data_IF_133075369317
#
_entry.id   IF_133075369317
#
_cell.length_a   1.000
_cell.length_b   1.000
_cell.length_c   1.000
_cell.angle_alpha   90.00
_cell.angle_beta   90.00
_cell.angle_gamma   90.00
#
_symmetry.space_group_name_H-M   'P 1'
#
loop_
_entity.id
_entity.type
_entity.pdbx_description
1 polymer ?
#
# COMPACT_ATOMS: atom_id res chain seq x y z
N UNK A 1 12.00 32.79 -17.85
CA UNK A 1 11.05 31.37 -17.67
C UNK A 1 11.30 31.20 -16.50
N UNK A 2 12.42 31.53 -16.11
CA UNK A 2 12.16 30.84 -14.13
C UNK A 2 11.14 31.79 -13.54
N UNK A 3 10.95 33.21 -13.84
CA UNK A 3 10.27 33.87 -13.03
C UNK A 3 8.80 33.27 -12.65
N UNK A 4 8.21 32.19 -14.24
CA UNK A 4 7.18 32.01 -13.57
C UNK A 4 6.67 30.73 -12.49
N UNK A 5 8.44 29.79 -12.63
CA UNK A 5 8.28 29.16 -11.58
C UNK A 5 8.67 29.68 -9.87
N UNK A 6 9.88 30.40 -10.06
CA UNK A 6 9.62 31.44 -9.01
C UNK A 6 8.44 32.07 -8.16
N UNK A 7 7.75 32.38 -8.78
CA UNK A 7 6.40 33.42 -8.59
C UNK A 7 5.14 32.03 -8.40
N UNK A 8 5.28 31.00 -8.98
CA UNK A 8 4.77 29.40 -8.52
C UNK A 8 5.03 29.06 -7.00
N UNK A 9 6.58 29.07 -6.89
CA UNK A 9 6.87 28.70 -5.51
C UNK A 9 6.10 29.35 -4.10
N UNK A 10 6.45 30.75 -4.31
CA UNK A 10 5.99 32.01 -3.50
C UNK A 10 4.59 32.04 -3.20
N UNK A 11 3.68 31.65 -4.57
CA UNK A 11 2.34 31.70 -3.58
C UNK A 11 2.35 30.40 -3.46
N UNK A 12 2.58 29.54 -3.72
CA UNK A 12 2.58 28.04 -2.91
C UNK A 12 2.95 28.15 -1.41
N UNK A 13 4.44 28.61 -1.02
CA UNK A 13 4.73 29.16 -0.25
C UNK A 13 3.63 29.93 0.88
N UNK A 14 3.00 30.87 0.63
CA UNK A 14 2.17 32.03 1.00
C UNK A 14 0.80 31.64 1.48
N UNK A 15 0.65 30.93 0.49
CA UNK A 15 -0.42 29.99 1.17
C UNK A 15 -1.31 28.81 1.63
N UNK A 16 0.37 28.27 2.42
CA UNK A 16 0.85 27.14 2.88
C UNK A 16 0.39 27.46 4.27
N UNK A 17 -1.28 27.19 4.61
CA UNK A 17 -1.63 27.30 6.01
C UNK A 17 -0.83 26.16 6.59
N UNK A 18 -0.75 25.80 7.88
CA UNK A 18 -0.33 24.58 8.55
C UNK A 18 -0.98 23.21 8.14
N UNK A 19 -2.37 23.25 7.71
CA UNK A 19 -3.55 22.34 7.71
C UNK A 19 -3.67 21.96 6.37
N UNK A 20 -2.94 22.66 5.13
CA UNK A 20 -2.45 21.90 4.20
C UNK A 20 -1.23 21.32 3.71
N UNK A 21 -0.49 21.41 4.49
CA UNK A 21 1.04 20.64 4.92
C UNK A 21 0.68 19.58 5.07
N UNK A 22 0.28 19.39 6.77
CA UNK A 22 -0.07 18.44 6.95
C UNK A 22 -0.75 17.25 6.43
N UNK A 23 -1.96 18.14 5.56
CA UNK A 23 -2.90 17.34 4.56
C UNK A 23 -1.79 16.96 3.19
N UNK A 24 -0.79 18.06 2.64
CA UNK A 24 -0.53 16.88 1.40
C UNK A 24 0.63 16.01 1.79
N UNK A 25 1.70 16.10 3.46
CA UNK A 25 2.55 15.65 4.12
C UNK A 25 1.45 13.88 4.27
N UNK A 26 0.46 13.73 4.70
CA UNK A 26 -0.17 12.70 4.86
C UNK A 26 -0.63 11.90 3.39
N UNK A 27 -0.83 12.69 2.79
CA UNK A 27 -1.41 12.23 0.86
C UNK A 27 -0.23 11.65 0.72
N UNK A 28 0.88 12.14 0.80
CA UNK A 28 2.46 11.49 0.39
C UNK A 28 2.71 10.47 1.13
N UNK A 29 2.53 10.38 2.58
CA UNK A 29 2.69 9.26 3.35
C UNK A 29 1.84 7.97 2.72
N UNK A 30 0.90 8.40 2.34
CA UNK A 30 -0.03 7.40 1.70
C UNK A 30 -0.20 6.78 0.63
N UNK A 31 0.46 7.59 -0.61
CA UNK A 31 0.94 7.05 -1.77
C UNK A 31 2.21 6.17 -1.51
N UNK A 32 3.28 6.69 -0.20
CA UNK A 32 4.29 5.87 -0.13
C UNK A 32 4.00 4.64 0.25
N UNK A 33 2.85 4.50 1.48
CA UNK A 33 2.38 3.10 1.87
C UNK A 33 1.86 2.54 1.03
N UNK A 34 1.30 3.16 0.21
CA UNK A 34 0.20 2.20 -1.23
C UNK A 34 1.04 1.49 -1.77
N UNK A 35 2.26 2.25 -2.37
CA UNK A 35 3.15 1.55 -3.16
C UNK A 35 4.09 0.78 -2.57
N UNK A 36 4.51 0.72 -1.24
CA UNK A 36 5.23 0.18 -0.60
C UNK A 36 4.28 -1.54 -0.25
N UNK A 37 3.15 -1.28 0.03
CA UNK A 37 1.96 -2.37 -0.11
C UNK A 37 1.72 -3.27 -1.18
N UNK A 38 2.03 -2.37 -2.05
CA UNK A 38 1.55 -3.00 -3.63
C UNK A 38 3.02 -3.75 -3.97
N UNK A 39 4.17 -2.88 -3.66
CA UNK A 39 5.70 -3.86 -4.20
C UNK A 39 5.27 -5.04 -3.47
N UNK A 40 5.42 -4.78 -2.18
CA UNK A 40 5.29 -6.18 -1.59
C UNK A 40 4.29 -7.23 -1.41
N UNK A 41 3.46 -6.96 -2.55
CA UNK A 41 2.45 -7.98 -2.68
C UNK A 41 2.90 -8.53 -4.15
N UNK A 42 2.91 -7.59 -4.99
CA UNK A 42 3.41 -7.87 -6.34
C UNK A 42 4.52 -8.31 -6.67
N UNK A 43 5.43 -7.68 -5.68
CA UNK A 43 7.43 -7.97 -5.87
C UNK A 43 7.35 -7.58 -7.77
N UNK A 44 7.13 -6.57 -8.55
CA UNK A 44 7.00 -5.90 -9.43
C UNK A 44 8.63 -5.78 -9.97
N UNK A 45 8.89 -4.87 -9.45
CA UNK A 45 10.60 -4.50 -9.11
C UNK A 45 11.06 -5.63 -9.07
N UNK A 46 11.48 -6.53 -8.06
CA UNK A 46 11.98 -7.74 -8.35
C UNK A 46 12.45 -8.74 -9.13
N UNK A 47 10.85 -9.03 -9.81
CA UNK A 47 10.84 -9.88 -10.98
C UNK A 47 11.34 -8.71 -11.99
N UNK A 48 11.55 -7.59 -12.12
CA UNK A 48 11.84 -7.19 -13.39
C UNK A 48 13.47 -6.88 -12.96
N UNK A 49 13.76 -6.87 -11.73
CA UNK A 49 15.28 -7.12 -11.56
C UNK A 49 15.73 -8.27 -12.20
N UNK A 50 15.24 -9.92 -11.67
CA UNK A 50 15.48 -11.00 -12.09
C UNK A 50 15.57 -10.94 -13.18
N UNK A 51 13.98 -11.18 -13.91
CA UNK A 51 14.29 -11.25 -15.69
C UNK A 51 15.57 -10.06 -16.04
N UNK A 52 15.94 -9.21 -15.97
CA UNK A 52 17.21 -8.48 -16.25
C UNK A 52 18.51 -8.89 -16.48
N UNK A 53 18.48 -9.76 -14.90
CA UNK A 53 19.75 -10.39 -14.46
C UNK A 53 19.89 -11.96 -15.70
N UNK A 54 18.80 -12.45 -15.35
CA UNK A 54 18.32 -13.51 -16.44
C UNK A 54 18.32 -13.24 -17.90
N UNK A 55 18.33 -12.33 -18.26
CA UNK A 55 18.49 -11.70 -19.68
C UNK A 55 20.32 -11.43 -19.84
N UNK A 56 21.05 -11.20 -18.87
CA UNK A 56 22.14 -11.61 -18.65
C UNK A 56 23.43 -12.28 -18.58
N UNK A 57 22.49 -13.48 -17.75
CA UNK A 57 22.97 -14.55 -17.29
C UNK A 57 23.14 -15.43 -18.71
N UNK A 58 21.90 -15.42 -19.12
CA UNK A 58 21.64 -15.75 -20.83
C UNK A 58 23.01 -15.26 -22.01
N UNK A 59 23.06 -14.28 -21.84
CA UNK A 59 23.65 -13.73 -22.89
C UNK A 59 25.36 -14.03 -22.29
N UNK A 60 25.45 -14.27 -21.00
CA UNK A 60 26.72 -14.43 -20.40
C UNK A 60 26.68 -15.97 -20.75
N UNK A 61 26.17 -17.12 -20.96
CA UNK A 61 26.09 -18.37 -21.17
C UNK A 61 26.36 -18.58 -22.89
N UNK A 62 25.61 -17.71 -23.35
CA UNK A 62 25.33 -18.09 -24.89
C UNK A 62 27.33 -17.20 -25.71
N UNK A 63 27.96 -16.25 -24.75
CA UNK A 63 29.51 -15.60 -24.74
C UNK A 63 30.19 -16.87 -24.57
N UNK A 64 30.17 -17.74 -23.71
CA UNK A 64 30.16 -18.88 -23.23
C UNK A 64 30.53 -20.04 -23.59
N UNK A 65 29.68 -20.57 -24.50
CA UNK A 65 30.10 -21.02 -25.84
C UNK A 65 30.76 -20.54 -26.89
N UNK A 66 31.00 -19.65 -27.20
CA UNK A 66 31.77 -18.95 -27.66
C UNK A 66 33.51 -19.23 -27.32
N UNK A 67 33.49 -18.97 -26.10
CA UNK A 67 35.08 -19.20 -25.26
C UNK A 67 34.39 -19.75 -24.04
N UNK A 68 35.08 -21.17 -23.85
CA UNK A 68 35.32 -21.81 -22.44
C UNK A 68 35.35 -20.86 -21.33
N UNK A 69 33.96 -20.90 -20.18
CA UNK A 69 34.49 -20.10 -19.28
C UNK A 69 35.16 -20.61 -18.31
N UNK A 70 35.66 -21.83 -18.41
CA UNK A 70 36.78 -22.10 -17.45
C UNK A 70 38.02 -21.59 -17.94
N UNK A 71 38.38 -20.85 -19.04
CA UNK A 71 39.29 -20.24 -19.51
C UNK A 71 39.71 -19.07 -19.10
N UNK A 72 38.43 -18.29 -18.52
CA UNK A 72 38.55 -17.17 -18.29
C UNK A 72 37.81 -16.69 -16.57
N UNK A 73 38.98 -16.60 -15.38
CA UNK A 73 38.55 -16.73 -14.52
C UNK A 73 37.81 -15.56 -13.77
N UNK A 74 37.65 -13.97 -14.86
CA UNK A 74 36.55 -13.03 -14.41
C UNK A 74 35.26 -13.53 -14.65
N UNK A 75 35.21 -14.30 -15.70
CA UNK A 75 33.55 -14.37 -16.21
C UNK A 75 33.29 -15.59 -15.05
N UNK A 76 34.06 -16.60 -14.73
CA UNK A 76 33.60 -18.19 -13.32
C UNK A 76 33.38 -16.99 -12.42
N UNK A 77 34.23 -15.67 -11.55
CA UNK A 77 33.63 -15.36 -10.53
C UNK A 77 32.66 -14.53 -10.83
N UNK A 78 32.05 -13.92 -11.71
CA UNK A 78 30.52 -13.34 -12.17
C UNK A 78 29.85 -14.16 -12.20
N UNK A 79 29.90 -14.84 -13.15
CA UNK A 79 28.82 -16.27 -12.54
C UNK A 79 28.39 -16.82 -11.05
N UNK A 80 29.48 -17.04 -10.00
CA UNK A 80 29.28 -17.40 -9.27
C UNK A 80 28.72 -16.35 -8.32
N UNK A 81 28.88 -15.20 -8.26
CA UNK A 81 28.31 -13.85 -7.55
C UNK A 81 27.22 -13.61 -8.02
N UNK A 82 26.51 -14.05 -9.42
CA UNK A 82 25.34 -13.84 -9.92
C UNK A 82 24.56 -14.73 -9.33
N UNK A 83 24.78 -16.03 -9.37
CA UNK A 83 24.84 -17.45 -8.83
C UNK A 83 24.21 -17.34 -7.50
N UNK A 84 24.90 -16.56 -6.16
CA UNK A 84 24.70 -16.47 -5.10
C UNK A 84 23.43 -15.36 -4.88
N UNK A 85 23.85 -14.16 -5.61
CA UNK A 85 22.76 -13.09 -5.34
C UNK A 85 21.82 -14.30 -5.40
N UNK A 86 21.11 -14.12 -6.95
CA UNK A 86 20.13 -15.44 -7.15
C UNK A 86 19.43 -16.80 -6.54
N UNK A 87 20.07 -17.06 -5.50
CA UNK A 87 20.01 -17.83 -4.33
C UNK A 87 19.65 -17.30 -3.02
N UNK A 88 20.15 -16.31 -2.97
CA UNK A 88 19.79 -15.30 -1.87
C UNK A 88 18.79 -14.81 -2.20
N UNK A 89 18.21 -14.46 -3.02
CA UNK A 89 17.02 -13.54 -3.54
C UNK A 89 15.85 -14.46 -3.47
N UNK A 90 16.08 -16.19 -3.62
CA UNK A 90 14.98 -16.59 -3.60
C UNK A 90 14.91 -16.93 -1.73
N UNK A 91 15.79 -17.13 -0.83
CA UNK A 91 16.13 -16.99 0.52
C UNK A 91 15.42 -15.71 1.08
N UNK A 92 15.73 -14.45 0.60
CA UNK A 92 15.19 -13.19 1.39
C UNK A 92 14.44 -12.72 0.37
N UNK A 93 13.32 -13.46 0.59
CA UNK A 93 12.31 -13.30 0.35
C UNK A 93 11.60 -12.68 2.36
N UNK A 94 11.51 -11.10 1.84
CA UNK A 94 11.12 -10.72 2.78
C UNK A 94 9.72 -10.84 3.40
N UNK A 95 10.02 -12.03 4.30
CA UNK A 95 9.47 -13.01 4.66
C UNK A 95 8.66 -11.57 5.86
N UNK A 96 8.48 -10.73 5.32
CA UNK A 96 7.85 -9.32 6.39
C UNK A 96 6.44 -10.09 7.19
N UNK A 97 6.56 -10.80 8.24
CA UNK A 97 5.74 -11.10 9.25
C UNK A 97 4.73 -11.91 8.53
N UNK A 98 4.57 -13.70 8.39
CA UNK A 98 3.85 -14.19 7.78
C UNK A 98 2.32 -13.94 8.36
N UNK A 99 1.78 -12.30 8.07
CA UNK A 99 0.48 -11.84 8.48
C UNK A 99 -0.48 -12.79 8.27
N UNK A 100 -1.18 -13.40 9.43
CA UNK A 100 -2.26 -14.25 8.85
C UNK A 100 -3.50 -13.58 8.77
N UNK A 101 -4.21 -14.75 7.87
CA UNK A 101 -5.08 -14.61 6.79
C UNK A 101 -6.66 -13.14 7.33
N UNK A 102 -6.59 -14.22 8.74
CA UNK A 102 -7.45 -13.01 9.62
C UNK A 102 -7.21 -11.59 9.82
N UNK A 103 -5.69 -11.59 10.32
CA UNK A 103 -5.31 -10.08 9.84
C UNK A 103 -4.93 -9.60 8.79
N UNK A 104 -4.99 -9.91 7.83
CA UNK A 104 -5.58 -9.55 6.49
C UNK A 104 -6.95 -8.88 6.53
N UNK A 105 -7.57 -10.00 6.67
CA UNK A 105 -9.40 -9.42 6.71
C UNK A 105 -9.26 -8.16 7.69
N UNK A 106 -9.01 -8.23 8.89
CA UNK A 106 -9.46 -7.45 9.96
C UNK A 106 -8.10 -5.96 9.19
N UNK A 107 -7.23 -5.69 8.38
CA UNK A 107 -6.85 -4.80 7.91
C UNK A 107 -7.53 -4.59 6.89
N UNK A 108 -8.05 -5.15 6.31
CA UNK A 108 -9.13 -5.01 4.96
C UNK A 108 -10.48 -4.29 5.41
N UNK A 109 -11.03 -4.79 6.58
CA UNK A 109 -12.35 -3.97 7.31
C UNK A 109 -12.10 -2.28 7.68
N UNK A 110 -10.61 -1.85 7.55
CA UNK A 110 -10.22 -0.64 8.32
C UNK A 110 -10.39 0.14 6.81
N UNK A 111 -10.22 -0.87 6.13
CA UNK A 111 -10.05 0.49 4.41
C UNK A 111 -10.85 1.41 4.09
N UNK A 112 -12.35 1.12 4.35
CA UNK A 112 -13.21 2.21 3.49
C UNK A 112 -13.45 3.45 4.79
N UNK A 113 -13.39 2.65 6.17
CA UNK A 113 -13.25 3.91 7.00
C UNK A 113 -11.96 4.60 6.92
N UNK A 114 -10.65 4.58 6.26
CA UNK A 114 -9.65 5.24 6.28
C UNK A 114 -10.05 5.87 5.08
N UNK A 115 -10.67 5.12 4.40
CA UNK A 115 -10.49 5.76 2.69
C UNK A 115 -12.25 7.64 3.16
N UNK A 116 -12.56 6.95 3.95
CA UNK A 116 -13.76 7.71 4.11
C UNK A 116 -13.52 9.17 5.34
N UNK A 117 -12.15 9.00 6.18
CA UNK A 117 -12.19 9.50 6.75
C UNK A 117 -10.68 10.58 6.34
N UNK A 118 -10.36 10.20 5.01
CA UNK A 118 -9.47 11.22 3.89
C UNK A 118 -10.19 12.01 3.54
N UNK A 119 -11.13 11.41 2.63
CA UNK A 119 -12.36 12.21 2.32
C UNK A 119 -13.28 13.45 2.94
N UNK A 120 -13.29 13.24 4.25
CA UNK A 120 -13.42 14.16 5.09
C UNK A 120 -12.19 15.25 5.61
N UNK A 121 -11.22 14.77 5.54
CA UNK A 121 -9.99 15.94 5.80
C UNK A 121 -10.27 16.56 4.54
N UNK A 122 -10.58 16.20 3.48
CA UNK A 122 -10.89 17.30 2.04
C UNK A 122 -12.13 18.55 1.93
N UNK A 123 -12.87 17.68 3.27
CA UNK A 123 -14.47 18.71 2.94
C UNK A 123 -14.23 20.07 3.96
N UNK A 124 -14.53 21.32 3.99
CA UNK A 124 -14.21 22.29 4.77
C UNK A 124 -15.73 22.46 5.60
N UNK A 125 -15.30 21.70 6.67
CA UNK A 125 -15.88 21.47 7.63
C UNK A 125 -15.39 22.17 9.18
N UNK A 126 -16.11 22.94 10.01
CA UNK A 126 -15.67 23.52 11.63
C UNK A 126 -15.51 21.91 12.58
N UNK A 127 -15.76 21.38 11.67
CA UNK A 127 -15.89 19.99 13.33
C UNK A 127 -15.38 18.20 12.71
N UNK A 128 -14.85 18.49 11.50
CA UNK A 128 -13.95 17.37 11.04
C UNK A 128 -13.53 16.25 12.52
N UNK A 129 -13.15 16.96 13.07
CA UNK A 129 -12.09 16.42 14.16
C UNK A 129 -12.76 15.26 14.96
N UNK A 130 -14.55 15.61 15.46
CA UNK A 130 -15.24 14.71 16.06
C UNK A 130 -15.62 13.29 15.13
N UNK A 131 -15.77 14.12 13.66
CA UNK A 131 -15.74 13.07 12.89
C UNK A 131 -15.05 11.76 12.36
N UNK A 132 -14.03 12.65 12.06
CA UNK A 132 -12.78 11.73 12.31
C UNK A 132 -12.63 10.68 13.37
N UNK A 133 -12.62 10.94 14.97
CA UNK A 133 -12.90 10.51 16.27
C UNK A 133 -13.73 9.43 16.18
N UNK A 134 -15.06 9.91 15.64
CA UNK A 134 -16.12 8.94 15.70
C UNK A 134 -15.51 7.69 14.62
N UNK A 135 -15.26 7.93 12.98
CA UNK A 135 -14.74 6.91 12.14
C UNK A 135 -14.24 5.73 12.82
N UNK A 136 -12.59 6.60 13.73
CA UNK A 136 -11.76 5.51 14.23
C UNK A 136 -12.09 4.55 15.40
N UNK A 137 -13.66 5.09 15.99
CA UNK A 137 -13.81 4.05 17.35
C UNK A 137 -14.54 3.03 16.41
N UNK A 138 -15.74 3.63 15.14
CA UNK A 138 -16.30 2.88 14.60
C UNK A 138 -15.13 1.67 13.96
N UNK A 139 -14.24 1.89 13.59
CA UNK A 139 -13.64 1.10 12.85
C UNK A 139 -12.88 0.02 13.77
N UNK A 140 -12.76 0.08 15.06
CA UNK A 140 -12.37 -0.90 15.73
C UNK A 140 -13.49 -2.45 15.69
N UNK A 141 -14.16 -2.29 16.06
CA UNK A 141 -14.81 -3.08 16.39
C UNK A 141 -15.77 -4.09 15.59
N UNK A 142 -15.69 -2.95 14.36
CA UNK A 142 -16.02 -3.94 13.11
C UNK A 142 -14.93 -4.69 12.66
N UNK A 143 -13.47 -4.01 12.87
CA UNK A 143 -11.68 -5.02 12.25
C UNK A 143 -12.05 -5.89 13.56
N UNK A 144 -12.39 -6.35 14.29
CA UNK A 144 -12.35 -7.09 15.69
C UNK A 144 -13.72 -8.24 15.24
N UNK A 145 -14.49 -8.09 14.78
CA UNK A 145 -15.27 -8.69 14.35
C UNK A 145 -14.82 -9.09 12.89
N UNK A 146 -14.19 -8.23 12.04
CA UNK A 146 -13.69 -8.86 11.00
C UNK A 146 -12.70 -10.51 11.40
N UNK A 147 -11.69 -9.96 12.08
CA UNK A 147 -11.18 -10.96 12.60
C UNK A 147 -11.35 -12.28 13.31
N UNK A 148 -12.76 -12.48 13.49
CA UNK A 148 -13.25 -13.64 14.57
C UNK A 148 -14.17 -14.36 13.28
N UNK A 149 -14.66 -13.49 11.53
CA UNK A 149 -15.16 -14.71 11.16
C UNK A 149 -13.96 -15.77 10.02
N UNK A 150 -14.29 -16.49 9.90
CA UNK A 150 -14.39 -17.35 9.32
C UNK A 150 -13.34 -17.32 7.87
N UNK A 151 -12.28 -17.13 7.39
CA UNK A 151 -12.26 -16.92 5.83
C UNK A 151 -13.36 -18.17 5.04
N UNK A 152 -13.98 -17.11 4.12
CA UNK A 152 -14.41 -17.80 2.55
C UNK A 152 -13.26 -18.42 1.71
N UNK A 153 -13.85 -19.23 1.01
CA UNK A 153 -12.95 -19.72 0.16
C UNK A 153 -12.69 -19.01 -1.14
N UNK A 154 -13.54 -18.15 -0.90
CA UNK A 154 -13.17 -17.01 -2.17
C UNK A 154 -12.84 -15.83 -1.86
N UNK A 155 -11.73 -15.34 -2.25
CA UNK A 155 -10.49 -14.39 -1.46
C UNK A 155 -11.52 -12.95 -1.50
N UNK A 156 -12.68 -12.65 -2.96
CA UNK A 156 -12.77 -11.67 -2.93
C UNK A 156 -13.91 -11.17 -1.71
N UNK A 157 -14.65 -12.03 -1.28
CA UNK A 157 -15.47 -12.01 -0.09
C UNK A 157 -14.67 -11.32 0.80
N UNK A 158 -14.10 -12.04 1.55
CA UNK A 158 -13.18 -11.89 2.64
C UNK A 158 -12.55 -10.51 2.58
N UNK A 159 -11.85 -10.05 1.09
CA UNK A 159 -11.24 -8.60 1.47
C UNK A 159 -12.17 -7.24 0.30
N UNK A 160 -12.89 -7.00 0.16
CA UNK A 160 -13.64 -6.79 -0.84
C UNK A 160 -15.41 -6.25 -0.38
N UNK A 161 -16.11 -7.22 -0.40
CA UNK A 161 -17.43 -7.94 0.02
C UNK A 161 -17.70 -7.30 1.04
N UNK A 162 -16.84 -8.09 2.33
CA UNK A 162 -16.80 -7.69 3.80
C UNK A 162 -16.71 -6.35 4.50
N UNK A 163 -15.85 -5.68 3.98
CA UNK A 163 -15.62 -4.21 4.51
C UNK A 163 -16.44 -3.28 4.15
N UNK A 164 -16.68 -3.72 2.08
CA UNK A 164 -17.71 -2.84 1.88
C UNK A 164 -19.01 -2.85 2.62
N UNK A 165 -19.51 -4.07 2.80
CA UNK A 165 -20.97 -4.13 3.16
C UNK A 165 -21.33 -4.01 4.97
N UNK A 166 -20.28 -4.21 5.65
CA UNK A 166 -19.59 -3.57 6.98
C UNK A 166 -20.03 -1.83 7.21
N UNK A 167 -19.58 -1.44 6.25
CA UNK A 167 -19.18 0.13 6.07
C UNK A 167 -20.54 0.59 5.87
N UNK A 168 -21.87 0.24 4.62
CA UNK A 168 -22.89 0.27 4.00
C UNK A 168 -23.97 0.22 5.36
N UNK A 169 -23.75 -0.89 5.86
CA UNK A 169 -24.56 -1.38 6.88
C UNK A 169 -24.49 -0.33 8.39
N UNK A 170 -23.11 0.11 8.37
CA UNK A 170 -22.50 1.07 9.91
C UNK A 170 -23.42 2.46 9.39
N UNK A 171 -23.12 2.82 8.08
CA UNK A 171 -23.58 3.94 7.76
C UNK A 171 -24.98 4.13 7.65
N UNK A 172 -25.86 3.00 7.03
CA UNK A 172 -27.11 3.19 6.79
C UNK A 172 -27.39 3.47 8.39
N UNK A 173 -27.05 2.59 9.88
CA UNK A 173 -27.81 2.94 11.00
C UNK A 173 -27.31 4.04 11.43
N UNK A 174 -26.25 4.75 10.93
CA UNK A 174 -26.20 6.00 11.62
C UNK A 174 -26.90 6.86 11.36
N UNK A 175 -26.86 7.03 9.74
CA UNK A 175 -28.02 8.08 9.30
C UNK A 175 -29.66 7.63 9.45
N UNK A 176 -30.27 6.77 10.03
CA UNK A 176 -31.19 6.07 10.07
C UNK A 176 -31.42 6.63 11.85
N UNK A 177 -30.36 6.58 12.63
CA UNK A 177 -30.35 7.02 14.15
C UNK A 177 -30.60 8.57 14.16
N UNK A 178 -29.65 9.35 13.46
CA UNK A 178 -29.72 10.60 13.29
C UNK A 178 -31.14 11.66 12.87
N UNK A 179 -31.83 10.56 12.09
CA UNK A 179 -33.02 11.26 11.02
C UNK A 179 -33.71 11.01 12.42
N UNK A 180 -34.55 9.68 13.08
CA UNK A 180 -34.78 9.50 14.26
C UNK A 180 -34.79 10.34 15.16
N UNK A 181 -33.72 10.94 15.84
CA UNK A 181 -33.18 11.86 17.02
C UNK A 181 -33.61 13.41 16.36
N UNK A 182 -33.79 13.78 14.88
CA UNK A 182 -34.16 15.06 14.58
C UNK A 182 -35.61 15.06 14.40
N UNK A 183 -36.04 14.12 14.38
CA UNK A 183 -37.93 13.93 14.25
C UNK A 183 -38.27 13.96 15.58
N UNK A 184 -37.41 13.41 16.66
CA UNK A 184 -38.07 13.29 18.27
C UNK A 184 -38.02 14.73 19.15
#
# INVERSE_FOLDING_TARGET
MIEPIVNFFDKLVDDFTWRRLSLLLSAIIFVAVSLWIYESYTGSFKLGKLEKQLVLLEKLSDLSNYEPIQNNPTLSATYEALSLELNSLNDTGFDLVSISREMKQAIAAVLPWLAFALILLFMPAENNSSAIAGIAIAAIPLSVIGYWIPPLEESWVNYALYPITSFVVCMYLVITWQRKKENA
#
